data_IF_021982042194
#
_entry.id   IF_021982042194
#
_cell.length_a   1.000
_cell.length_b   1.000
_cell.length_c   1.000
_cell.angle_alpha   90.00
_cell.angle_beta   90.00
_cell.angle_gamma   90.00
#
_symmetry.space_group_name_H-M   'P 1'
#
loop_
_entity.id
_entity.type
_entity.pdbx_description
1 polymer ?
#
# COMPACT_ATOMS: atom_id res chain seq x y z
N UNK A 1 -14.58 -18.89 -16.64
CA UNK A 1 -13.65 -18.87 -16.97
C UNK A 1 -12.81 -18.33 -16.04
N UNK A 2 -12.14 -19.32 -15.08
CA UNK A 2 -11.96 -19.34 -14.12
C UNK A 2 -10.24 -18.90 -13.91
N UNK A 3 -10.37 -17.05 -13.84
CA UNK A 3 -8.80 -16.89 -13.33
C UNK A 3 -7.54 -16.87 -12.05
N UNK A 4 -8.60 -17.45 -11.61
CA UNK A 4 -7.88 -18.37 -9.83
C UNK A 4 -6.82 -19.22 -9.96
N UNK A 5 -6.58 -19.47 -11.54
CA UNK A 5 -5.75 -20.89 -11.21
C UNK A 5 -3.82 -20.54 -11.84
N UNK A 6 -4.51 -19.10 -12.74
CA UNK A 6 -2.97 -18.55 -13.01
C UNK A 6 -3.10 -17.21 -12.26
N UNK A 7 -1.51 -16.88 -11.60
CA UNK A 7 -1.10 -16.23 -10.48
C UNK A 7 -1.69 -15.27 -10.57
N UNK A 8 -2.84 -14.25 -11.04
CA UNK A 8 -2.78 -12.74 -11.27
C UNK A 8 -2.70 -12.02 -10.22
N UNK A 9 -2.51 -12.39 -8.98
CA UNK A 9 -2.38 -11.03 -8.01
C UNK A 9 -0.72 -10.85 -7.80
N UNK A 10 -0.23 -11.46 -8.66
CA UNK A 10 1.19 -11.10 -8.65
C UNK A 10 1.60 -10.33 -10.53
N UNK A 11 0.66 -10.37 -11.00
CA UNK A 11 1.51 -9.91 -12.43
C UNK A 11 1.85 -8.09 -12.34
N UNK A 12 0.95 -7.63 -11.38
CA UNK A 12 1.05 -6.35 -11.00
C UNK A 12 2.06 -5.75 -10.05
N UNK A 13 2.42 -6.93 -8.88
CA UNK A 13 3.78 -6.48 -8.05
C UNK A 13 4.92 -6.87 -9.03
N UNK A 14 4.58 -8.08 -9.82
CA UNK A 14 5.67 -8.26 -10.91
C UNK A 14 6.58 -6.78 -11.50
N UNK A 15 5.33 -6.68 -11.99
CA UNK A 15 5.83 -5.53 -13.46
C UNK A 15 5.93 -3.70 -12.79
N UNK A 16 5.51 -3.73 -11.46
CA UNK A 16 6.30 -2.70 -10.63
C UNK A 16 7.24 -3.13 -9.82
N UNK A 17 8.15 -4.02 -10.25
CA UNK A 17 9.26 -4.50 -9.48
C UNK A 17 9.17 -4.64 -7.84
N UNK A 18 8.09 -5.18 -6.96
CA UNK A 18 7.82 -5.49 -5.84
C UNK A 18 7.52 -6.51 -5.44
N UNK A 19 8.06 -7.48 -6.07
CA UNK A 19 8.46 -8.98 -5.33
C UNK A 19 9.47 -9.25 -4.83
N UNK A 20 10.03 -9.84 -3.98
CA UNK A 20 11.46 -10.58 -3.78
C UNK A 20 12.15 -11.33 -4.74
N UNK A 21 13.14 -11.27 -4.62
CA UNK A 21 13.76 -12.35 -5.26
C UNK A 21 13.21 -14.12 -6.03
N UNK A 22 12.76 -14.15 -5.19
CA UNK A 22 11.80 -16.09 -5.07
C UNK A 22 10.91 -15.54 -6.19
N UNK A 23 9.73 -14.78 -5.62
CA UNK A 23 8.30 -14.27 -6.48
C UNK A 23 8.89 -14.19 -7.26
N UNK A 24 9.62 -13.40 -7.94
CA UNK A 24 10.13 -12.71 -9.22
C UNK A 24 10.58 -13.91 -10.07
N UNK A 25 11.62 -14.84 -9.67
CA UNK A 25 11.73 -15.66 -10.12
C UNK A 25 10.95 -16.88 -10.47
N UNK A 26 9.50 -17.36 -9.30
CA UNK A 26 8.73 -17.74 -9.84
C UNK A 26 7.68 -17.34 -10.93
N UNK A 27 7.16 -16.09 -10.87
CA UNK A 27 6.46 -15.41 -11.63
C UNK A 27 7.37 -15.32 -13.34
N UNK A 28 8.17 -15.76 -13.69
CA UNK A 28 9.36 -15.58 -14.48
C UNK A 28 9.01 -17.33 -15.14
N UNK A 29 9.35 -17.99 -14.37
CA UNK A 29 8.63 -19.35 -14.99
C UNK A 29 7.37 -19.55 -14.83
N UNK A 30 6.32 -19.32 -14.14
CA UNK A 30 4.96 -19.06 -15.25
C UNK A 30 4.51 -18.37 -15.93
N UNK A 31 5.18 -17.34 -16.16
CA UNK A 31 4.96 -16.63 -17.57
C UNK A 31 5.79 -16.89 -18.83
N UNK A 32 6.65 -18.13 -18.63
CA UNK A 32 7.10 -18.82 -19.55
C UNK A 32 6.46 -19.79 -20.15
N UNK A 33 5.30 -19.92 -19.31
CA UNK A 33 4.44 -21.03 -19.69
C UNK A 33 2.60 -20.35 -20.15
N UNK A 34 2.43 -19.28 -19.25
CA UNK A 34 0.90 -18.85 -19.14
C UNK A 34 0.79 -17.56 -20.43
N UNK A 35 0.46 -17.64 -21.38
CA UNK A 35 -0.09 -16.74 -21.93
C UNK A 35 -0.97 -15.77 -21.79
N UNK A 36 -2.07 -16.05 -21.21
CA UNK A 36 -3.09 -14.86 -20.59
C UNK A 36 -2.47 -13.94 -19.32
N UNK A 37 -1.61 -14.74 -18.76
CA UNK A 37 -0.47 -13.97 -17.64
C UNK A 37 0.50 -12.80 -18.26
N UNK A 38 1.09 -13.40 -19.48
CA UNK A 38 2.03 -12.75 -20.36
C UNK A 38 1.10 -11.66 -21.27
N UNK A 39 -0.11 -11.62 -21.32
CA UNK A 39 -1.14 -10.48 -21.93
C UNK A 39 -1.02 -9.79 -20.69
N UNK A 40 -1.22 -10.13 -19.52
CA UNK A 40 -1.96 -9.31 -18.74
C UNK A 40 -0.80 -8.39 -18.32
N UNK A 41 0.66 -9.19 -17.52
CA UNK A 41 2.07 -8.05 -17.72
C UNK A 41 2.30 -7.31 -18.73
N UNK A 42 1.82 -7.14 -19.85
CA UNK A 42 1.80 -6.56 -21.28
C UNK A 42 1.28 -5.00 -21.08
N UNK A 43 -0.59 -5.72 -20.41
CA UNK A 43 -1.30 -4.33 -20.48
C UNK A 43 -1.05 -3.83 -19.08
N UNK A 44 -0.19 -4.09 -18.15
CA UNK A 44 0.12 -3.60 -16.94
C UNK A 44 1.38 -2.80 -17.13
N UNK A 45 2.18 -3.24 -18.22
CA UNK A 45 3.13 -2.29 -18.20
C UNK A 45 3.12 -1.07 -18.69
N UNK A 46 2.24 -0.99 -19.40
CA UNK A 46 1.84 0.09 -19.87
C UNK A 46 1.34 1.35 -19.01
N UNK A 47 0.95 0.96 -17.74
CA UNK A 47 0.83 1.84 -16.53
C UNK A 47 2.03 1.75 -15.90
N UNK A 48 2.81 0.85 -15.43
CA UNK A 48 4.17 0.65 -14.70
C UNK A 48 4.85 2.00 -15.56
N UNK A 49 4.87 2.39 -16.47
CA UNK A 49 5.90 2.87 -17.57
C UNK A 49 5.33 4.63 -17.67
N UNK A 50 4.22 4.80 -17.24
CA UNK A 50 3.09 5.92 -16.96
C UNK A 50 3.37 6.51 -15.83
N UNK A 51 3.57 5.70 -14.77
CA UNK A 51 4.02 5.29 -13.23
C UNK A 51 5.61 6.06 -13.13
N UNK A 52 6.56 5.54 -13.90
CA UNK A 52 8.11 6.39 -13.90
C UNK A 52 8.21 7.72 -13.91
N UNK A 53 7.40 7.93 -14.78
CA UNK A 53 7.41 9.59 -15.15
C UNK A 53 6.97 10.67 -13.94
N UNK A 54 6.45 9.90 -13.15
CA UNK A 54 5.45 10.31 -12.15
C UNK A 54 6.87 11.44 -10.64
N UNK A 55 6.76 12.05 -10.65
CA UNK A 55 7.43 13.03 -9.27
C UNK A 55 6.72 12.07 -8.43
N UNK A 56 6.67 10.86 -7.88
CA UNK A 56 5.60 10.17 -6.82
C UNK A 56 6.38 10.65 -5.43
N UNK A 57 7.03 11.33 -5.11
CA UNK A 57 7.94 11.62 -4.01
C UNK A 57 7.37 13.16 -3.68
N UNK A 58 7.10 14.21 -4.53
CA UNK A 58 6.43 15.67 -5.04
C UNK A 58 5.47 15.11 -5.02
N UNK A 59 4.64 14.75 -5.33
CA UNK A 59 2.85 14.48 -5.23
C UNK A 59 2.95 13.49 -4.38
N UNK A 60 3.52 13.03 -3.71
CA UNK A 60 3.23 12.43 -2.06
C UNK A 60 3.04 13.48 -1.06
N UNK A 61 3.94 14.56 -1.32
CA UNK A 61 4.14 15.43 -0.26
C UNK A 61 2.98 16.93 -0.40
N UNK A 62 2.40 16.43 -1.86
CA UNK A 62 1.86 17.54 -2.25
C UNK A 62 0.68 16.92 -2.74
N UNK A 63 0.15 15.59 -2.48
CA UNK A 63 -1.25 15.13 -2.24
C UNK A 63 -1.59 15.78 -1.21
N UNK A 64 -3.05 16.38 -0.98
CA UNK A 64 -3.60 16.59 0.23
C UNK A 64 -3.59 15.49 1.25
N UNK A 65 -3.58 14.62 1.98
CA UNK A 65 -3.82 14.36 2.89
C UNK A 65 -4.86 15.17 3.84
N UNK A 66 -5.78 15.07 3.27
CA UNK A 66 -6.69 16.64 3.02
C UNK A 66 -6.17 16.83 4.71
N UNK A 67 -6.08 18.18 5.36
CA UNK A 67 -5.53 18.85 6.26
C UNK A 67 -6.51 18.14 7.71
N UNK A 68 -7.77 18.13 7.40
CA UNK A 68 -8.78 17.61 8.08
C UNK A 68 -8.53 16.46 8.73
N UNK A 69 -8.35 15.76 7.67
CA UNK A 69 -7.77 13.96 8.30
C UNK A 69 -6.45 13.94 9.50
N UNK A 70 -5.94 15.13 9.17
CA UNK A 70 -4.83 14.76 9.58
C UNK A 70 -5.33 15.73 11.00
N UNK A 71 -5.73 16.66 11.11
CA UNK A 71 -6.40 17.76 11.72
C UNK A 71 -7.17 16.71 13.04
N UNK A 72 -8.01 15.85 12.59
CA UNK A 72 -9.02 14.90 12.92
C UNK A 72 -8.13 13.91 14.25
N UNK A 73 -6.59 13.16 13.61
CA UNK A 73 -6.02 12.35 13.82
C UNK A 73 -5.29 12.79 15.03
N UNK A 74 -4.78 14.13 14.89
CA UNK A 74 -3.89 15.06 16.41
C UNK A 74 -4.54 15.60 17.24
N UNK A 75 -6.31 15.68 17.09
CA UNK A 75 -6.81 16.04 18.11
C UNK A 75 -7.61 14.70 18.57
N UNK A 76 -7.68 13.39 18.20
CA UNK A 76 -7.77 12.17 19.10
C UNK A 76 -6.82 11.56 19.70
N UNK A 77 -6.01 12.32 19.50
CA UNK A 77 -4.58 11.67 20.39
C UNK A 77 -4.74 12.36 21.23
N UNK A 78 -4.55 13.62 21.46
CA UNK A 78 -4.65 14.86 22.45
C UNK A 78 -5.95 14.27 23.33
N UNK A 79 -6.73 14.35 23.04
CA UNK A 79 -8.35 13.99 23.61
C UNK A 79 -8.23 12.44 24.38
N UNK A 80 -7.34 11.72 24.06
CA UNK A 80 -7.15 10.19 25.22
C UNK A 80 -6.10 10.53 25.54
N UNK A 81 -5.20 11.23 25.37
CA UNK A 81 -3.83 11.05 26.94
C UNK A 81 -4.56 12.41 27.43
N UNK A 82 -4.64 13.00 27.56
CA UNK A 82 -6.02 14.12 28.44
C UNK A 82 -7.34 12.93 29.44
N UNK A 83 -7.71 12.21 28.86
CA UNK A 83 -8.46 10.99 29.30
C UNK A 83 -7.87 10.00 30.19
N UNK A 84 -6.57 9.59 29.74
CA UNK A 84 -5.67 8.71 30.16
C UNK A 84 -5.11 9.50 31.40
N UNK A 85 -4.74 10.83 31.24
CA UNK A 85 -4.00 11.11 32.55
C UNK A 85 -5.25 11.77 33.52
N UNK A 86 -6.43 11.90 33.43
CA UNK A 86 -7.67 12.60 34.24
C UNK A 86 -7.77 11.24 35.08
N UNK A 87 -7.76 9.98 34.36
CA UNK A 87 -8.22 8.54 34.83
C UNK A 87 -6.92 8.13 35.97
N UNK A 88 -5.89 8.47 35.51
CA UNK A 88 -4.57 8.13 36.59
C UNK A 88 -4.72 9.03 37.73
N UNK A 89 -5.16 10.52 37.50
CA UNK A 89 -5.13 11.44 38.44
C UNK A 89 -6.06 10.92 39.99
N UNK A 90 -7.33 10.27 39.24
CA UNK A 90 -8.58 10.11 40.30
C UNK A 90 -7.85 8.77 40.62
N UNK A 91 -7.18 8.12 40.44
CA UNK A 91 -6.67 6.85 41.51
C UNK A 91 -5.76 7.09 42.59
N UNK A 92 -4.53 8.35 42.30
CA UNK A 92 -3.92 8.91 43.29
C UNK A 92 -4.60 9.43 44.18
N UNK A 93 -5.75 10.08 44.44
CA UNK A 93 -6.67 10.85 44.84
C UNK A 93 -7.36 9.59 46.05
N UNK A 94 -7.31 8.63 45.69
CA UNK A 94 -8.18 7.24 46.47
C UNK A 94 -7.28 6.64 47.07
N UNK A 95 -6.10 6.87 47.33
CA UNK A 95 -5.11 6.36 47.91
C UNK A 95 -4.76 6.92 49.06
#
# INVERSE_FOLDING_TARGET
>A
MSHDRCGARIAGAYVLGALDTDDAAAAERHLSRCPLCRAEVRDLAVVSTALEGLPLRELLVSLPFAPDRVEGLARRTVERAEAEARESGRRDDRA
#
